data_IF_764064155793
#
_entry.id   IF_764064155793
#
_cell.length_a   1.000
_cell.length_b   1.000
_cell.length_c   1.000
_cell.angle_alpha   90.00
_cell.angle_beta   90.00
_cell.angle_gamma   90.00
#
_symmetry.space_group_name_H-M   'P 1'
#
loop_
_entity.id
_entity.type
_entity.pdbx_description
1 polymer ?
#
# COMPACT_ATOMS: atom_id res chain seq x y z
N UNK A 1 9.90 11.25 -20.04
CA UNK A 1 10.13 9.85 -20.48
C UNK A 1 9.68 8.78 -19.41
N UNK A 2 8.84 8.10 -20.32
CA UNK A 2 8.48 7.04 -18.90
C UNK A 2 9.25 6.28 -18.29
N UNK A 3 9.65 6.52 -16.92
CA UNK A 3 10.33 5.60 -16.29
C UNK A 3 10.27 3.75 -15.92
N UNK A 4 10.78 3.02 -16.33
CA UNK A 4 10.67 1.81 -15.89
C UNK A 4 11.05 1.44 -15.26
N UNK A 5 12.54 1.98 -14.98
CA UNK A 5 13.53 1.15 -13.94
C UNK A 5 12.42 1.03 -12.53
N UNK A 6 13.08 0.10 -11.50
CA UNK A 6 12.98 0.06 -9.98
C UNK A 6 14.11 0.54 -9.50
N UNK A 7 14.02 1.73 -8.53
CA UNK A 7 15.04 2.50 -8.41
C UNK A 7 15.52 1.81 -6.42
N UNK A 8 16.96 1.88 -6.14
CA UNK A 8 16.97 1.62 -4.75
C UNK A 8 17.83 2.58 -4.41
N UNK A 9 17.10 2.88 -3.00
CA UNK A 9 17.46 4.13 -1.86
C UNK A 9 17.10 4.13 -1.17
N UNK A 10 17.33 4.88 0.37
CA UNK A 10 16.54 4.64 1.47
C UNK A 10 15.08 5.27 1.88
N UNK A 11 14.61 4.62 2.57
CA UNK A 11 13.36 6.18 2.94
C UNK A 11 13.87 7.08 2.64
N UNK A 12 12.36 8.52 2.61
CA UNK A 12 12.59 9.72 3.19
C UNK A 12 12.36 9.73 4.45
N UNK A 13 13.18 11.16 5.40
CA UNK A 13 12.67 11.19 6.45
C UNK A 13 11.52 11.49 6.79
N UNK A 14 10.32 11.73 6.16
CA UNK A 14 8.85 12.27 6.60
C UNK A 14 7.92 10.81 6.69
N UNK A 15 9.06 9.87 6.54
CA UNK A 15 8.07 8.14 6.95
C UNK A 15 8.22 8.40 8.45
N UNK A 16 7.77 7.60 8.96
CA UNK A 16 7.36 7.01 10.59
C UNK A 16 8.55 5.73 10.14
N UNK A 17 9.29 5.59 10.89
CA UNK A 17 8.95 3.83 11.02
C UNK A 17 8.69 3.45 12.37
N UNK A 18 7.54 1.96 12.55
CA UNK A 18 7.13 1.13 13.19
C UNK A 18 7.82 0.19 13.59
N UNK A 19 8.19 -0.31 14.42
CA UNK A 19 8.63 -1.78 14.62
C UNK A 19 8.10 -2.99 14.27
N UNK A 20 8.44 -3.91 14.33
CA UNK A 20 8.05 -5.44 13.28
C UNK A 20 6.98 -5.23 14.74
N UNK A 21 5.69 -5.66 14.71
CA UNK A 21 4.90 -6.12 15.81
C UNK A 21 4.86 -7.82 15.69
N UNK A 22 4.72 -8.27 16.42
CA UNK A 22 4.54 -10.00 16.83
C UNK A 22 2.82 -10.09 16.38
N UNK A 23 2.63 -11.25 15.54
CA UNK A 23 1.29 -11.84 15.71
C UNK A 23 1.11 -12.33 16.77
N UNK A 24 -0.63 -12.05 17.25
CA UNK A 24 -1.12 -13.01 18.47
C UNK A 24 -1.32 -14.34 18.13
N UNK A 25 -0.87 -14.90 18.76
CA UNK A 25 -1.40 -16.24 18.80
C UNK A 25 -2.46 -16.89 19.18
N UNK A 26 -3.06 -15.80 19.09
CA UNK A 26 -4.76 -16.31 19.29
C UNK A 26 -5.25 -16.84 17.97
N UNK A 27 -4.79 -16.29 16.93
CA UNK A 27 -5.49 -16.39 15.00
C UNK A 27 -4.46 -17.22 14.97
N UNK A 28 -3.30 -18.09 15.19
CA UNK A 28 -2.60 -18.80 14.54
C UNK A 28 -3.77 -20.16 13.66
N UNK A 29 -4.60 -20.38 14.37
CA UNK A 29 -5.44 -21.70 13.65
C UNK A 29 -6.42 -20.87 12.59
N UNK A 30 -6.33 -19.51 11.97
CA UNK A 30 -6.81 -19.03 11.17
C UNK A 30 -5.89 -18.45 10.03
N UNK A 31 -4.64 -18.51 9.93
CA UNK A 31 -3.37 -18.69 9.27
C UNK A 31 -3.91 -19.58 7.82
N UNK A 32 -3.76 -18.74 6.83
CA UNK A 32 -3.92 -19.66 5.22
C UNK A 32 -2.93 -19.15 4.24
N UNK A 33 -2.23 -20.14 3.19
CA UNK A 33 -1.98 -20.13 2.28
C UNK A 33 -0.32 -20.55 3.11
N UNK A 34 -0.44 -20.25 4.72
CA UNK A 34 1.52 -20.57 5.28
C UNK A 34 1.93 -19.25 5.43
N UNK A 35 1.09 -17.96 5.08
CA UNK A 35 1.71 -17.33 5.22
C UNK A 35 0.89 -16.43 6.94
N UNK A 36 1.90 -15.88 7.99
CA UNK A 36 1.05 -14.78 8.50
C UNK A 36 1.22 -13.39 8.54
N UNK A 37 0.76 -12.59 8.23
CA UNK A 37 0.71 -11.46 8.08
C UNK A 37 1.38 -10.87 9.32
N UNK A 38 2.20 -9.23 9.30
CA UNK A 38 2.30 -8.74 10.45
C UNK A 38 2.28 -7.59 10.29
N UNK A 39 2.64 -6.90 8.98
CA UNK A 39 2.69 -5.44 8.53
C UNK A 39 1.91 -4.66 7.27
N UNK A 40 0.79 -4.12 7.86
CA UNK A 40 0.33 -3.78 6.08
C UNK A 40 0.56 -2.14 6.39
N UNK A 41 1.48 -1.06 5.51
CA UNK A 41 1.45 0.11 6.38
C UNK A 41 1.53 0.98 5.08
N UNK A 42 0.75 2.20 5.23
CA UNK A 42 0.86 3.00 4.15
C UNK A 42 0.84 4.41 4.65
N UNK A 43 2.13 5.26 4.05
CA UNK A 43 2.30 6.60 3.97
C UNK A 43 1.82 7.30 3.45
N UNK A 44 1.55 8.82 3.26
CA UNK A 44 1.13 9.51 2.14
C UNK A 44 1.07 10.82 2.26
N UNK A 45 1.84 11.26 1.42
CA UNK A 45 1.87 12.81 1.59
C UNK A 45 1.62 13.71 0.25
N UNK A 46 1.43 14.66 0.34
CA UNK A 46 1.00 15.47 -0.82
C UNK A 46 2.13 15.91 -0.90
N UNK A 47 2.24 16.89 -2.49
CA UNK A 47 3.81 17.12 -3.12
C UNK A 47 3.16 17.93 -4.12
N UNK A 48 3.99 19.07 -4.58
CA UNK A 48 3.71 19.75 -5.54
C UNK A 48 3.46 19.03 -7.14
N UNK A 49 2.41 18.90 -7.48
CA UNK A 49 1.76 18.14 -8.77
C UNK A 49 1.87 16.59 -8.35
N UNK A 50 1.39 16.37 -7.40
CA UNK A 50 0.98 14.97 -7.13
C UNK A 50 0.86 14.55 -5.55
N UNK A 51 1.83 13.51 -5.09
CA UNK A 51 1.78 12.77 -3.77
C UNK A 51 3.42 11.85 -3.71
N UNK A 52 3.97 11.38 -2.83
CA UNK A 52 4.77 10.33 -2.32
C UNK A 52 3.98 9.77 -1.50
N UNK A 53 4.08 8.60 -1.67
CA UNK A 53 3.44 7.67 -0.93
C UNK A 53 4.96 6.52 -0.66
N UNK A 54 4.54 5.68 0.40
CA UNK A 54 5.38 5.12 0.85
C UNK A 54 4.19 3.86 1.78
N UNK A 55 4.28 2.07 1.12
CA UNK A 55 3.91 1.18 1.13
C UNK A 55 5.41 0.26 2.20
N UNK A 56 4.78 -0.62 2.96
CA UNK A 56 5.57 -1.76 3.41
C UNK A 56 4.47 -2.96 3.84
N UNK A 57 5.51 -3.89 3.93
CA UNK A 57 4.66 -5.26 3.99
C UNK A 57 5.89 -5.71 4.57
N UNK A 58 5.30 -6.60 5.86
CA UNK A 58 6.12 -8.11 6.77
C UNK A 58 5.09 -9.04 7.00
N UNK A 59 5.65 -9.92 6.84
CA UNK A 59 5.16 -11.39 6.86
C UNK A 59 6.40 -12.39 7.04
N UNK A 60 5.32 -13.48 7.85
CA UNK A 60 6.33 -14.74 8.33
C UNK A 60 5.56 -15.90 7.28
N UNK A 61 6.72 -16.78 7.20
CA UNK A 61 6.45 -18.10 6.20
C UNK A 61 6.44 -18.86 7.16
N UNK A 62 5.13 -19.75 7.36
CA UNK A 62 4.62 -20.66 8.40
C UNK A 62 4.92 -21.76 8.05
N UNK A 63 5.05 -22.44 6.78
CA UNK A 63 5.05 -23.38 6.01
C UNK A 63 5.50 -23.65 4.61
N UNK A 64 5.69 -24.78 4.16
CA UNK A 64 6.14 -25.10 2.66
C UNK A 64 5.55 -24.51 1.39
N UNK A 65 3.43 -24.23 1.77
CA UNK A 65 2.93 -23.22 0.90
C UNK A 65 3.17 -22.12 0.89
N UNK A 66 3.59 -21.36 1.93
CA UNK A 66 3.80 -20.06 2.64
C UNK A 66 5.01 -19.76 1.37
N UNK A 67 6.40 -20.63 1.62
CA UNK A 67 7.19 -20.46 1.04
C UNK A 67 7.58 -20.38 -0.15
N UNK A 68 6.21 -20.82 -1.17
CA UNK A 68 6.23 -21.11 -2.65
C UNK A 68 5.08 -19.88 -2.95
N UNK A 69 4.86 -18.96 -2.09
CA UNK A 69 3.84 -17.69 -2.41
C UNK A 69 4.96 -16.68 -1.87
N UNK A 70 5.35 -16.79 -1.11
CA UNK A 70 6.12 -15.54 -0.48
C UNK A 70 7.60 -15.10 -0.32
N UNK A 71 8.24 -16.41 -1.12
CA UNK A 71 9.48 -16.38 -2.12
C UNK A 71 9.45 -15.09 -3.11
N UNK A 72 8.29 -14.86 -3.32
CA UNK A 72 8.42 -13.40 -4.23
C UNK A 72 7.79 -11.56 -4.04
N UNK A 73 7.92 -11.01 -4.70
CA UNK A 73 7.63 -9.75 -4.37
C UNK A 73 7.30 -9.38 -5.90
N UNK A 74 5.74 -9.16 -6.17
CA UNK A 74 5.17 -8.15 -7.17
C UNK A 74 4.24 -7.23 -7.06
N UNK A 75 4.84 -6.04 -7.63
CA UNK A 75 3.76 -4.83 -7.53
C UNK A 75 3.79 -3.83 -9.18
N UNK A 76 2.50 -3.69 -9.16
CA UNK A 76 2.06 -2.52 -10.63
C UNK A 76 2.56 -1.60 -10.58
N UNK A 77 3.09 -0.50 -11.12
CA UNK A 77 3.61 1.05 -11.41
C UNK A 77 2.82 1.77 -13.02
N UNK A 78 2.61 2.54 -12.91
CA UNK A 78 2.34 3.28 -14.23
C UNK A 78 3.69 3.95 -14.49
N UNK A 79 4.97 3.62 -15.23
CA UNK A 79 5.93 4.04 -15.91
C UNK A 79 5.29 5.37 -16.57
N UNK A 80 4.55 6.03 -16.83
CA UNK A 80 4.34 7.61 -16.95
C UNK A 80 3.89 8.74 -16.47
N UNK A 81 3.90 8.06 -14.87
CA UNK A 81 3.14 8.91 -13.60
C UNK A 81 3.73 8.78 -12.44
N UNK A 82 4.21 7.01 -12.83
CA UNK A 82 4.90 7.41 -11.36
C UNK A 82 6.42 6.73 -11.30
N UNK A 83 7.24 6.82 -10.42
CA UNK A 83 8.73 6.11 -9.95
C UNK A 83 8.93 5.91 -8.87
N UNK A 84 9.04 4.75 -8.91
CA UNK A 84 9.34 3.54 -7.76
C UNK A 84 10.47 3.72 -7.18
N UNK A 85 10.71 3.71 -5.63
CA UNK A 85 12.36 3.06 -5.51
C UNK A 85 11.57 2.11 -3.94
N UNK A 86 12.36 0.78 -3.89
CA UNK A 86 12.34 0.37 -3.20
C UNK A 86 13.50 0.37 -2.00
N UNK A 87 13.14 0.84 -1.04
CA UNK A 87 13.50 1.17 0.50
C UNK A 87 14.41 0.30 0.70
N UNK A 88 13.88 -0.89 1.23
CA UNK A 88 14.70 -2.15 2.01
C UNK A 88 13.59 -3.45 1.71
N UNK A 89 14.52 -4.44 1.40
CA UNK A 89 14.10 -5.73 1.47
C UNK A 89 14.96 -6.78 1.74
N UNK A 90 14.36 -7.54 3.21
CA UNK A 90 15.38 -8.06 4.09
C UNK A 90 14.73 -9.12 4.39
N UNK A 91 15.66 -10.02 4.67
CA UNK A 91 14.74 -11.49 5.35
C UNK A 91 14.91 -11.07 7.13
N UNK A 92 14.41 -11.38 7.04
CA UNK A 92 14.49 -11.61 9.27
C UNK A 92 14.97 -13.15 9.75
N UNK A 93 15.80 -13.81 10.06
CA UNK A 93 15.61 -15.28 10.48
C UNK A 93 16.12 -15.38 11.96
N UNK A 94 16.05 -15.59 12.80
CA UNK A 94 15.71 -16.03 14.19
C UNK A 94 16.45 -14.91 14.27
N UNK A 95 15.98 -13.57 14.41
CA UNK A 95 16.02 -11.77 14.72
C UNK A 95 17.14 -11.24 14.11
N UNK A 96 17.78 -11.94 13.12
CA UNK A 96 19.09 -11.29 12.44
C UNK A 96 18.49 -10.93 10.76
N UNK A 97 18.92 -9.47 10.69
CA UNK A 97 18.29 -8.82 9.35
C UNK A 97 19.45 -9.25 8.46
N UNK A 98 18.71 -9.86 7.39
CA UNK A 98 19.93 -9.98 6.67
C UNK A 98 19.34 -8.46 4.79
N UNK A 99 19.83 -7.89 4.67
CA UNK A 99 19.69 -7.31 3.85
C UNK A 99 20.03 -8.10 2.11
N UNK A 100 18.82 -8.17 1.67
CA UNK A 100 18.89 -8.71 0.19
C UNK A 100 18.60 -7.60 -1.16
N UNK A 101 18.62 -6.33 -0.49
CA UNK A 101 18.06 -5.54 -1.59
C UNK A 101 19.24 -5.04 -2.39
N UNK A 102 20.43 -4.97 -2.28
CA UNK A 102 21.73 -4.59 -2.96
C UNK A 102 22.08 -6.07 -4.05
N UNK A 103 21.41 -6.66 -3.96
CA UNK A 103 22.12 -8.30 -4.72
C UNK A 103 20.37 -8.45 -5.63
N UNK A 104 19.11 -7.81 -5.14
CA UNK A 104 17.78 -7.60 -5.79
C UNK A 104 17.72 -7.50 -7.08
N UNK A 105 17.69 -8.09 -7.99
CA UNK A 105 17.03 -8.30 -9.45
C UNK A 105 15.86 -7.53 -9.48
N UNK A 106 15.25 -6.83 -10.33
CA UNK A 106 13.79 -6.34 -10.80
C UNK A 106 13.67 -6.74 -12.19
N UNK A 107 12.97 -7.78 -11.91
CA UNK A 107 12.43 -7.87 -13.35
C UNK A 107 11.25 -7.41 -14.03
N UNK A 108 11.42 -6.16 -14.49
CA UNK A 108 10.32 -5.37 -15.31
C UNK A 108 9.21 -5.31 -16.52
N UNK A 109 7.74 -5.99 -16.30
CA UNK A 109 7.41 -6.81 -17.22
C UNK A 109 5.95 -6.02 -18.29
N UNK A 110 4.95 -5.98 -19.08
CA UNK A 110 4.17 -5.72 -19.09
C UNK A 110 2.74 -7.05 -18.88
N UNK A 111 2.19 -7.07 -18.16
CA UNK A 111 1.29 -8.16 -18.15
C UNK A 111 0.04 -7.47 -18.38
N UNK A 112 -0.62 -7.56 -19.61
CA UNK A 112 -1.89 -7.05 -20.22
C UNK A 112 -3.10 -8.46 -19.81
N UNK A 113 -3.29 -7.90 -18.71
CA UNK A 113 -4.74 -9.20 -17.80
C UNK A 113 -5.82 -8.87 -19.32
N UNK A 114 -5.59 -7.53 -19.84
CA UNK A 114 -7.50 -6.94 -20.83
C UNK A 114 -7.12 -6.88 -22.31
N UNK A 115 -5.43 -7.34 -22.51
CA UNK A 115 -5.05 -7.41 -24.27
C UNK A 115 -6.23 -7.93 -24.95
N UNK A 116 -7.26 -9.34 -25.08
CA UNK A 116 -8.31 -10.01 -25.42
C UNK A 116 -9.22 -8.81 -25.79
N UNK A 117 -9.51 -7.60 -24.79
CA UNK A 117 -10.11 -6.66 -25.10
C UNK A 117 -10.35 -5.13 -25.54
N UNK A 118 -8.73 -5.53 -26.00
CA UNK A 118 -7.93 -4.14 -26.96
C UNK A 118 -7.92 -2.96 -25.23
N UNK A 119 -7.23 -3.11 -24.51
CA UNK A 119 -7.19 -2.45 -23.59
C UNK A 119 -5.71 -2.38 -23.31
N UNK A 120 -4.97 -1.68 -23.83
CA UNK A 120 -3.27 -1.09 -22.69
C UNK A 120 -3.53 0.07 -22.44
N UNK A 121 -3.48 -0.26 -21.21
CA UNK A 121 -3.62 0.42 -20.03
C UNK A 121 -1.79 1.08 -19.82
N UNK A 122 -0.38 0.56 -20.11
CA UNK A 122 0.49 0.70 -20.24
C UNK A 122 1.01 0.75 -18.76
N UNK A 123 0.43 -0.35 -17.53
CA UNK A 123 0.77 -0.32 -16.19
C UNK A 123 2.32 -1.67 -16.27
N UNK A 124 3.29 -1.58 -15.83
CA UNK A 124 4.56 -2.15 -15.78
C UNK A 124 3.88 -3.04 -14.03
N UNK A 125 4.24 -4.49 -14.37
CA UNK A 125 4.65 -5.53 -13.19
C UNK A 125 6.05 -5.22 -13.13
N UNK A 126 6.57 -4.87 -12.07
CA UNK A 126 8.30 -5.65 -11.14
C UNK A 126 7.71 -6.44 -10.53
N UNK A 127 8.71 -7.48 -10.75
CA UNK A 127 8.98 -8.34 -9.89
C UNK A 127 10.28 -8.95 -9.35
N UNK A 128 10.59 -9.83 -8.50
CA UNK A 128 11.61 -9.75 -7.67
C UNK A 128 11.81 -11.22 -6.79
N UNK A 129 12.88 -12.11 -7.20
CA UNK A 129 12.29 -13.28 -6.29
C UNK A 129 13.49 -12.82 -5.16
N UNK A 130 13.25 -13.24 -4.11
CA UNK A 130 13.37 -13.06 -2.87
C UNK A 130 14.49 -14.43 -2.38
N UNK A 131 15.98 -14.39 -2.74
CA UNK A 131 16.06 -15.89 -2.60
C UNK A 131 17.01 -16.41 -1.67
N UNK A 132 17.13 -17.49 -0.99
CA UNK A 132 17.53 -18.23 0.08
C UNK A 132 16.23 -17.70 0.91
N UNK A 133 14.84 -17.73 0.82
CA UNK A 133 13.88 -17.92 1.58
C UNK A 133 13.64 -19.33 2.65
N UNK A 134 13.00 -19.22 3.53
CA UNK A 134 12.85 -20.69 4.68
C UNK A 134 11.54 -20.97 5.32
N UNK A 135 11.16 -21.54 5.31
CA UNK A 135 9.86 -21.71 6.63
C UNK A 135 10.71 -21.12 8.30
N UNK A 136 10.24 -20.33 8.53
CA UNK A 136 10.12 -19.46 9.95
C UNK A 136 11.06 -18.32 9.32
N UNK A 137 11.16 -17.69 8.74
CA UNK A 137 11.64 -16.30 8.10
C UNK A 137 10.82 -15.38 8.32
N UNK A 138 10.92 -14.11 8.77
CA UNK A 138 9.82 -12.97 7.92
C UNK A 138 10.17 -12.48 6.69
N UNK A 139 9.88 -12.11 5.85
CA UNK A 139 9.85 -11.08 4.74
C UNK A 139 9.84 -9.40 5.08
N UNK A 140 10.30 -8.75 5.27
CA UNK A 140 10.12 -6.89 5.43
C UNK A 140 10.55 -6.26 4.19
N UNK A 141 9.89 -5.81 3.65
CA UNK A 141 10.17 -4.72 2.23
C UNK A 141 9.25 -3.20 2.73
N UNK A 142 9.73 -2.49 1.56
CA UNK A 142 9.24 -0.95 1.82
C UNK A 142 9.85 0.03 0.29
N UNK A 143 8.98 0.34 0.13
CA UNK A 143 9.25 0.84 -1.26
C UNK A 143 7.90 2.83 -0.89
N UNK A 144 9.11 3.58 -1.49
CA UNK A 144 8.11 4.76 -1.95
C UNK A 144 8.35 5.07 -3.36
N UNK A 145 6.84 4.98 -3.87
CA UNK A 145 6.67 5.19 -4.77
C UNK A 145 5.85 7.37 -4.73
N UNK A 146 6.64 7.79 -5.94
CA UNK A 146 6.39 9.34 -6.44
C UNK A 146 5.41 9.11 -7.31
N UNK A 147 4.29 9.52 -7.24
CA UNK A 147 2.95 9.66 -8.35
C UNK A 147 2.86 10.98 -8.86
N UNK A 148 2.82 11.40 -10.45
CA UNK A 148 2.63 12.89 -10.39
C UNK A 148 1.78 12.72 -11.61
N UNK A 149 -0.27 12.74 -10.89
CA UNK A 149 -0.85 12.90 -11.86
C UNK A 149 -1.24 13.13 -12.98
N UNK A 150 -1.13 12.60 -14.63
CA UNK A 150 -1.19 13.97 -15.56
C UNK A 150 -2.67 15.20 -15.38
N UNK A 151 -3.98 14.63 -14.61
CA UNK A 151 -4.94 15.32 -14.65
C UNK A 151 -5.25 15.05 -12.92
N UNK A 152 -5.62 16.06 -12.72
CA UNK A 152 -6.17 15.81 -11.58
C UNK A 152 -5.31 15.67 -9.99
N UNK A 153 -4.19 16.62 -10.50
CA UNK A 153 -2.97 16.44 -9.00
C UNK A 153 -3.08 16.90 -8.00
N UNK A 154 -4.24 17.39 -8.00
CA UNK A 154 -4.72 18.39 -6.64
C UNK A 154 -5.74 17.57 -5.74
N UNK A 155 -6.19 16.44 -6.75
CA UNK A 155 -7.44 15.47 -6.42
C UNK A 155 -6.59 14.48 -5.27
N UNK A 156 -7.03 14.15 -4.06
CA UNK A 156 -6.93 13.18 -3.07
C UNK A 156 -7.98 11.91 -3.16
N UNK A 157 -8.21 10.53 -3.18
CA UNK A 157 -9.42 9.62 -2.79
C UNK A 157 -8.49 8.84 -2.36
N UNK A 158 -8.74 8.10 -0.94
CA UNK A 158 -7.96 6.97 -0.34
C UNK A 158 -9.15 6.07 0.19
N UNK A 159 -9.12 4.94 0.09
CA UNK A 159 -9.57 3.69 0.94
C UNK A 159 -8.71 3.05 1.51
N UNK A 160 -8.67 2.35 2.54
CA UNK A 160 -8.67 1.47 3.57
C UNK A 160 -9.13 0.23 4.38
N UNK A 161 -8.68 -0.84 4.10
CA UNK A 161 -9.67 -1.81 5.11
C UNK A 161 -8.61 -1.57 6.50
N UNK A 162 -9.07 -1.54 7.79
CA UNK A 162 -9.05 -1.70 9.07
C UNK A 162 -8.61 -2.86 9.60
N UNK A 163 -9.47 -4.29 8.73
CA UNK A 163 -9.08 -5.54 9.15
C UNK A 163 -9.13 -6.32 8.11
N UNK A 164 -8.60 -7.92 7.81
CA UNK A 164 -9.25 -8.30 6.59
C UNK A 164 -9.31 -9.64 6.42
N UNK A 165 -10.02 -10.45 5.41
CA UNK A 165 -10.08 -11.83 6.22
C UNK A 165 -9.09 -13.06 6.22
N UNK A 166 -7.75 -12.23 6.65
CA UNK A 166 -6.80 -13.50 7.29
C UNK A 166 -6.24 -12.85 8.92
N UNK A 167 -5.57 -13.40 9.20
CA UNK A 167 -4.62 -12.23 10.57
C UNK A 167 -4.05 -11.56 9.96
N UNK A 168 -3.45 -10.44 10.63
CA UNK A 168 -2.60 -9.45 10.48
C UNK A 168 -2.11 -9.09 11.98
N UNK A 169 -1.36 -8.54 12.03
CA UNK A 169 -0.75 -8.19 13.70
C UNK A 169 -0.83 -6.29 13.54
N UNK A 170 -0.37 -5.82 12.44
CA UNK A 170 -0.77 -4.28 12.19
C UNK A 170 -0.93 -4.06 11.25
N UNK A 171 -2.11 -2.84 10.50
CA UNK A 171 -2.58 -2.39 9.73
C UNK A 171 -2.60 -0.67 10.18
N UNK A 172 -1.70 0.02 9.54
CA UNK A 172 -1.62 1.56 9.86
C UNK A 172 -1.56 2.50 8.44
N UNK A 173 -2.48 2.90 8.32
CA UNK A 173 -2.61 4.50 7.28
C UNK A 173 -2.23 5.33 8.22
N UNK A 174 -1.22 6.56 7.35
CA UNK A 174 -0.99 7.86 7.62
C UNK A 174 -1.20 8.63 6.54
N UNK A 175 -2.08 9.55 6.66
CA UNK A 175 -1.97 10.41 5.05
C UNK A 175 -1.46 11.60 5.86
N UNK A 176 -0.90 12.57 5.41
CA UNK A 176 -0.21 14.14 5.64
C UNK A 176 -0.56 15.01 4.51
N UNK A 177 -1.29 15.92 5.11
CA UNK A 177 -1.89 17.06 3.78
C UNK A 177 -1.54 18.15 3.93
N UNK A 178 -1.59 19.55 3.25
CA UNK A 178 -1.73 20.89 3.38
C UNK A 178 -3.08 20.99 4.71
N UNK A 179 -2.97 21.65 6.17
CA UNK A 179 -3.55 22.48 6.83
C UNK A 179 -4.90 23.02 6.47
N UNK A 180 -4.76 23.92 4.81
CA UNK A 180 -5.20 24.92 4.68
C UNK A 180 -6.35 23.94 3.61
N UNK A 181 -5.83 22.44 3.28
CA UNK A 181 -7.10 21.38 2.50
C UNK A 181 -7.73 20.64 3.31
N UNK A 182 -9.04 20.66 4.15
CA UNK A 182 -9.32 19.61 5.27
C UNK A 182 -9.60 18.43 4.49
N UNK A 183 -9.25 17.25 4.87
CA UNK A 183 -9.81 15.89 3.96
C UNK A 183 -11.00 15.96 4.76
N UNK A 184 -12.13 15.33 3.75
CA UNK A 184 -13.39 14.50 4.22
C UNK A 184 -13.21 12.79 4.52
N UNK A 185 -13.59 12.66 5.62
CA UNK A 185 -12.97 11.41 5.67
C UNK A 185 -14.12 10.64 6.25
N UNK A 186 -14.82 8.95 5.91
CA UNK A 186 -16.16 8.58 6.04
C UNK A 186 -15.41 7.17 6.57
N UNK A 187 -15.84 6.89 8.22
CA UNK A 187 -15.66 5.66 8.52
C UNK A 187 -16.88 4.63 7.91
N UNK A 188 -16.29 3.57 7.77
CA UNK A 188 -17.79 2.23 6.98
C UNK A 188 -17.44 1.10 8.26
N UNK A 189 -18.53 0.70 8.73
CA UNK A 189 -18.55 -0.39 10.12
C UNK A 189 -16.96 -0.56 11.17
N UNK A 190 -16.76 0.71 10.78
CA UNK A 190 -15.82 0.66 11.92
C UNK A 190 -16.02 2.27 12.86
N UNK A 191 -15.48 1.97 14.11
CA UNK A 191 -15.23 3.63 15.09
C UNK A 191 -14.25 4.11 14.64
N UNK A 192 -12.99 3.74 14.34
CA UNK A 192 -11.69 3.79 14.55
C UNK A 192 -11.12 5.27 13.76
N UNK A 193 -11.09 6.12 15.04
CA UNK A 193 -10.59 7.94 14.10
C UNK A 193 -8.95 8.02 14.46
N UNK A 194 -8.82 8.59 13.42
CA UNK A 194 -7.68 9.35 13.56
C UNK A 194 -6.42 9.99 14.41
N UNK A 195 -5.54 9.30 14.78
CA UNK A 195 -4.41 10.56 15.88
C UNK A 195 -4.51 11.58 14.53
N UNK A 196 -4.64 12.81 15.16
CA UNK A 196 -4.62 14.32 14.38
C UNK A 196 -3.26 14.53 14.71
N UNK A 197 -2.63 15.20 14.08
CA UNK A 197 -1.68 16.28 14.79
C UNK A 197 -1.19 17.09 13.21
N UNK A 198 -1.20 18.57 13.59
CA UNK A 198 -0.81 19.91 13.22
C UNK A 198 0.55 20.11 13.22
N UNK A 199 1.96 20.36 12.63
CA UNK A 199 2.89 21.02 12.27
C UNK A 199 2.73 21.66 11.07
N UNK A 200 3.08 22.86 11.07
CA UNK A 200 3.20 24.00 10.66
C UNK A 200 1.78 24.15 9.77
N UNK A 201 2.39 24.18 8.49
CA UNK A 201 1.35 24.62 7.09
C UNK A 201 0.45 22.48 6.75
N UNK A 202 1.22 22.26 7.48
CA UNK A 202 0.55 20.44 7.55
C UNK A 202 -0.24 20.27 8.41
N UNK A 203 -1.26 18.72 8.10
CA UNK A 203 -1.93 18.04 9.22
C UNK A 203 -1.98 16.34 8.51
N UNK A 204 -1.37 15.57 9.92
CA UNK A 204 -1.40 14.30 9.52
C UNK A 204 -2.47 13.73 10.31
N UNK A 205 -2.82 12.55 9.65
CA UNK A 205 -4.27 11.59 10.24
C UNK A 205 -3.58 10.12 10.07
N UNK A 206 -3.50 9.75 11.07
CA UNK A 206 -2.87 8.51 11.51
C UNK A 206 -3.92 7.18 12.00
N UNK A 207 -4.40 6.45 11.38
CA UNK A 207 -5.37 5.04 11.82
C UNK A 207 -4.35 4.05 12.06
N UNK A 208 -4.94 3.18 13.26
CA UNK A 208 -4.10 2.00 13.19
C UNK A 208 -5.06 1.09 13.82
N UNK A 209 -4.84 -0.32 13.40
CA UNK A 209 -5.47 -1.65 13.95
C UNK A 209 -4.35 -2.57 14.79
N UNK A 210 -4.36 -2.85 15.74
CA UNK A 210 -3.44 -4.03 15.98
C UNK A 210 -4.63 -5.18 16.24
N UNK A 211 -3.55 -6.49 15.64
CA UNK A 211 -3.84 -7.22 15.33
C UNK A 211 -5.53 -7.57 16.12
N UNK A 212 -6.76 -7.14 14.23
CA UNK A 212 -8.01 -6.80 14.39
C UNK A 212 -8.29 -8.49 14.11
N UNK A 213 -9.98 -8.85 14.80
CA UNK A 213 -10.13 -10.31 14.48
C UNK A 213 -10.17 -10.27 12.86
N UNK A 214 -10.28 -11.39 12.09
CA UNK A 214 -10.17 -11.18 11.36
C UNK A 214 -11.81 -11.50 10.54
N UNK A 215 -12.16 -10.94 9.63
CA UNK A 215 -13.59 -10.58 9.17
C UNK A 215 -13.79 -11.81 8.08
N UNK A 216 -14.84 -12.26 8.34
CA UNK A 216 -15.40 -13.96 7.52
C UNK A 216 -16.19 -12.90 6.33
N UNK A 217 -15.79 -12.82 4.90
CA UNK A 217 -16.46 -12.67 4.13
C UNK A 217 -17.08 -13.89 3.84
N UNK A 218 -18.58 -12.80 3.35
CA UNK A 218 -19.20 -14.07 2.97
C UNK A 218 -19.77 -14.04 1.31
N UNK A 219 -20.23 -14.95 1.18
CA UNK A 219 -20.02 -15.15 -0.66
C UNK A 219 -21.69 -14.48 -0.90
N UNK A 220 -21.73 -14.17 -2.62
CA UNK A 220 -22.29 -13.62 -3.10
C UNK A 220 -23.16 -12.44 -2.82
N UNK A 221 -22.29 -11.77 -2.04
CA UNK A 221 -22.41 -10.18 -1.76
C UNK A 221 -22.31 -9.49 -2.82
N UNK A 222 -23.22 -8.16 -3.10
CA UNK A 222 -22.68 -7.11 -3.90
C UNK A 222 -21.06 -6.72 -4.29
N UNK A 223 -20.77 -6.38 -5.90
CA UNK A 223 -19.65 -5.99 -5.66
C UNK A 223 -19.49 -4.96 -5.07
N UNK A 224 -19.82 -3.85 -4.97
CA UNK A 224 -19.63 -2.74 -4.05
C UNK A 224 -20.40 -2.50 -2.54
N UNK A 225 -20.22 -3.92 -2.19
CA UNK A 225 -20.49 -4.42 -0.64
C UNK A 225 -18.71 -3.89 0.02
N UNK A 226 -18.89 -3.21 0.98
CA UNK A 226 -17.46 -2.98 1.68
C UNK A 226 -17.79 -4.19 2.92
N UNK A 227 -16.87 -4.95 2.70
CA UNK A 227 -16.97 -6.42 3.60
C UNK A 227 -15.79 -6.32 4.64
N UNK A 228 -15.21 -5.11 4.30
CA UNK A 228 -13.97 -5.04 5.78
C UNK A 228 -14.34 -3.74 6.51
N UNK A 229 -14.49 -2.99 7.69
CA UNK A 229 -13.61 -2.12 8.30
C UNK A 229 -13.23 -1.31 7.14
N UNK A 230 -13.42 0.03 7.28
CA UNK A 230 -12.67 0.80 5.88
C UNK A 230 -12.44 2.44 6.43
N UNK A 231 -11.93 2.78 6.03
CA UNK A 231 -12.00 4.68 6.60
C UNK A 231 -11.64 4.70 4.73
N UNK A 232 -12.51 5.77 4.28
CA UNK A 232 -12.77 6.31 2.81
C UNK A 232 -11.83 8.20 3.31
N UNK A 233 -11.49 8.60 2.28
CA UNK A 233 -10.24 9.75 2.27
C UNK A 233 -10.66 10.72 0.98
N UNK A 234 -11.10 11.46 0.96
CA UNK A 234 -11.09 12.45 0.16
C UNK A 234 -10.94 13.85 0.41
N UNK A 235 -9.63 14.76 -0.74
CA UNK A 235 -9.94 16.28 -0.39
C UNK A 235 -10.80 16.89 -1.22
N UNK A 236 -11.84 16.27 -1.73
CA UNK A 236 -13.56 17.33 -2.53
C UNK A 236 -14.55 16.80 -1.36
N UNK A 237 -15.38 17.88 -1.39
CA UNK A 237 -16.40 17.53 -0.64
C UNK A 237 -17.82 17.40 -1.76
N UNK A 238 -17.83 17.89 -2.68
CA UNK A 238 -19.05 17.39 -3.59
C UNK A 238 -18.28 16.93 -4.95
N UNK A 239 -19.07 16.09 -5.65
CA UNK A 239 -19.09 15.53 -7.20
C UNK A 239 -18.75 16.90 -8.21
N UNK A 240 -18.93 18.57 -7.67
CA UNK A 240 -18.91 19.58 -9.05
C UNK A 240 -17.01 19.61 -8.71
N UNK A 241 -16.50 19.81 -7.73
CA UNK A 241 -15.05 19.92 -6.98
C UNK A 241 -14.29 18.62 -8.25
N UNK A 242 -14.62 17.54 -8.21
CA UNK A 242 -14.07 16.71 -9.38
C UNK A 242 -14.60 17.11 -10.50
N UNK A 243 -15.32 17.30 -11.01
CA UNK A 243 -16.02 18.04 -12.28
C UNK A 243 -15.26 19.07 -13.31
N UNK A 244 -15.48 19.60 -12.06
CA UNK A 244 -13.98 21.49 -12.47
C UNK A 244 -12.61 20.94 -12.44
N UNK A 245 -11.93 20.06 -11.98
CA UNK A 245 -11.16 19.39 -12.20
C UNK A 245 -10.53 18.72 -13.06
N UNK A 246 -11.71 17.90 -13.38
CA UNK A 246 -11.82 17.62 -14.74
C UNK A 246 -12.03 17.69 -15.73
N UNK A 247 -13.12 18.27 -16.06
CA UNK A 247 -13.99 19.14 -17.04
C UNK A 247 -12.93 19.44 -18.44
N UNK A 248 -11.61 20.53 -17.82
CA UNK A 248 -10.67 21.20 -19.03
C UNK A 248 -9.99 20.46 -19.57
N UNK A 249 -9.71 18.85 -19.40
CA UNK A 249 -9.02 17.73 -20.39
C UNK A 249 -10.23 17.35 -21.56
N UNK A 250 -11.05 17.51 -20.72
CA UNK A 250 -12.35 17.04 -21.92
C UNK A 250 -12.98 18.02 -22.56
N UNK A 251 -12.63 19.09 -22.88
CA UNK A 251 -12.71 20.65 -24.53
C UNK A 251 -11.82 19.95 -25.20
N UNK A 252 -13.08 19.48 -26.50
CA UNK A 252 -12.07 19.53 -27.30
C UNK A 252 -12.29 21.16 -27.58
N UNK A 253 -11.40 21.65 -28.38
CA UNK A 253 -11.21 22.60 -29.27
C UNK A 253 -12.25 22.96 -30.12
#
# INVERSE_FOLDING_TARGET
>A
MADTEIHKGSPGAWIDRVELPKADPRFDSQIKGGISNLVSEYQIRQRPGGIEAFDRYAYKIVDRTGLEHGAAINFEFDPATSQVTMNWLNIIRDGVVIDRLPRATFDVFRREKDAEKGLFDGWLTAYVNVDDVRVGDIIDYGRTTVRTPIVGADLFFHSVAMAWGEPIALIREKVTWPASQPLNIRQVRTDIQPDVKTDGASKSYTWQSVNPAPVKSEENLPADFLTYPTIQISSTAKWQDVVDAMLPYYRLD
#
